data_IF_601798302523
#
_entry.id   IF_601798302523
#
_cell.length_a   1.000
_cell.length_b   1.000
_cell.length_c   1.000
_cell.angle_alpha   90.00
_cell.angle_beta   90.00
_cell.angle_gamma   90.00
#
_symmetry.space_group_name_H-M   'P 1'
#
loop_
_entity.id
_entity.type
_entity.pdbx_description
1 polymer ?
#
# COMPACT_ATOMS: atom_id res chain seq x y z
N UNK A 1 1.13 -14.77 23.69
CA UNK A 1 -0.51 -13.98 23.12
C UNK A 1 -1.19 -13.66 24.84
N UNK A 2 -1.83 -12.77 25.36
CA UNK A 2 -2.75 -12.73 26.03
C UNK A 2 -3.98 -11.82 25.95
N UNK A 3 -5.19 -12.47 25.65
CA UNK A 3 -6.57 -12.04 25.37
C UNK A 3 -7.37 -11.24 27.07
N UNK A 4 -7.32 -10.46 26.86
CA UNK A 4 -7.98 -10.06 27.95
C UNK A 4 -9.72 -9.89 27.25
N UNK A 5 -10.39 -10.37 27.65
CA UNK A 5 -11.97 -10.69 27.41
C UNK A 5 -12.71 -9.66 28.77
N UNK A 6 -13.95 -9.76 28.55
CA UNK A 6 -14.80 -8.81 29.41
C UNK A 6 -14.67 -9.83 31.17
N UNK A 7 -14.46 -11.04 31.09
CA UNK A 7 -15.32 -11.85 32.18
C UNK A 7 -14.14 -12.64 32.97
N UNK A 8 -12.46 -12.52 31.32
CA UNK A 8 -11.66 -13.78 31.92
C UNK A 8 -10.36 -13.28 30.77
N UNK A 9 -9.28 -13.59 31.44
CA UNK A 9 -7.78 -13.49 30.55
C UNK A 9 -7.43 -15.02 30.47
N UNK A 10 -7.15 -14.86 28.99
CA UNK A 10 -6.46 -15.93 28.22
C UNK A 10 -4.96 -15.93 27.82
N UNK A 11 -4.11 -16.81 28.66
CA UNK A 11 -2.80 -16.47 28.29
C UNK A 11 -2.54 -17.89 27.45
N UNK A 12 -2.77 -17.66 25.93
CA UNK A 12 -2.12 -18.94 25.29
C UNK A 12 -1.20 -18.36 24.64
N UNK A 13 -0.36 -20.12 24.38
CA UNK A 13 0.71 -20.34 23.87
C UNK A 13 0.78 -20.79 22.58
N UNK A 14 1.31 -20.52 21.23
CA UNK A 14 0.92 -20.75 20.32
C UNK A 14 2.26 -21.58 19.69
N UNK A 15 2.60 -22.76 19.59
CA UNK A 15 4.25 -23.58 18.94
C UNK A 15 3.54 -24.00 17.99
N UNK A 16 4.45 -23.31 16.94
CA UNK A 16 4.08 -24.26 15.46
C UNK A 16 4.53 -25.25 15.35
N UNK A 17 4.19 -26.27 14.84
CA UNK A 17 4.77 -27.39 14.14
C UNK A 17 4.87 -28.23 13.39
N UNK A 18 4.06 -27.41 12.22
CA UNK A 18 4.01 -27.51 11.03
C UNK A 18 3.65 -25.83 9.88
N UNK A 19 4.50 -26.11 8.93
CA UNK A 19 4.31 -24.75 7.87
C UNK A 19 4.58 -25.28 6.87
N UNK A 20 3.55 -25.02 5.88
CA UNK A 20 3.21 -25.42 4.14
C UNK A 20 2.85 -24.65 3.61
N UNK A 21 3.39 -23.80 2.07
CA UNK A 21 2.98 -22.85 1.62
C UNK A 21 3.38 -23.23 -0.05
N UNK A 22 2.40 -23.25 -0.57
CA UNK A 22 2.98 -23.59 -1.98
C UNK A 22 1.87 -23.18 -2.66
N UNK A 23 2.76 -21.29 -3.72
CA UNK A 23 2.16 -20.23 -4.25
C UNK A 23 2.61 -20.32 -6.03
N UNK A 24 2.10 -20.31 -6.96
CA UNK A 24 2.40 -19.79 -8.23
C UNK A 24 1.85 -18.92 -8.84
N UNK A 25 2.93 -18.05 -9.28
CA UNK A 25 2.82 -16.51 -9.97
C UNK A 25 2.56 -16.60 -11.44
N UNK A 26 1.73 -16.56 -12.63
CA UNK A 26 2.06 -16.41 -13.52
C UNK A 26 1.66 -14.78 -14.25
N UNK A 27 2.55 -14.16 -15.04
CA UNK A 27 2.16 -13.26 -15.50
C UNK A 27 1.91 -12.94 -17.14
N UNK A 28 1.50 -12.51 -17.46
CA UNK A 28 1.08 -12.33 -19.33
C UNK A 28 1.23 -10.62 -19.29
N UNK A 29 2.14 -10.72 -19.98
CA UNK A 29 2.40 -8.94 -20.52
C UNK A 29 2.55 -9.25 -21.96
N UNK A 30 1.57 -8.38 -22.69
CA UNK A 30 1.45 -7.79 -24.55
C UNK A 30 1.06 -6.65 -24.17
N UNK A 31 2.14 -5.84 -25.46
CA UNK A 31 2.11 -4.57 -25.71
C UNK A 31 2.14 -4.43 -27.04
N UNK A 32 1.52 -3.30 -27.65
CA UNK A 32 1.75 -2.86 -28.79
C UNK A 32 1.68 -1.23 -28.89
N UNK A 33 2.99 -0.92 -29.78
CA UNK A 33 3.04 0.57 -29.93
C UNK A 33 2.77 0.90 -30.93
N UNK A 34 2.02 2.07 -31.52
CA UNK A 34 1.95 2.56 -32.70
C UNK A 34 2.38 4.28 -32.65
N UNK A 35 3.77 4.71 -33.19
CA UNK A 35 3.96 6.32 -33.03
C UNK A 35 4.11 6.64 -34.48
N UNK A 36 3.54 7.47 -35.03
CA UNK A 36 4.08 8.86 -35.88
C UNK A 36 4.58 9.78 -35.26
N UNK A 37 5.91 10.18 -35.57
CA UNK A 37 6.63 11.09 -34.74
C UNK A 37 5.79 12.66 -35.30
N UNK A 38 5.54 13.29 -33.80
CA UNK A 38 5.17 15.05 -33.60
C UNK A 38 3.68 14.79 -34.44
N UNK A 39 3.04 13.80 -34.57
CA UNK A 39 1.70 13.75 -34.46
C UNK A 39 0.79 12.92 -33.19
N UNK A 40 1.11 11.55 -33.05
CA UNK A 40 0.32 10.52 -32.22
C UNK A 40 1.63 9.54 -31.69
N UNK A 41 0.82 9.15 -30.55
CA UNK A 41 1.37 7.84 -30.37
C UNK A 41 0.21 7.07 -30.10
N UNK A 42 0.34 5.96 -29.59
CA UNK A 42 -1.10 4.82 -29.29
C UNK A 42 -0.66 3.54 -28.85
N UNK A 43 -0.76 3.54 -27.66
CA UNK A 43 -0.39 2.06 -26.82
C UNK A 43 -1.47 1.08 -25.73
N UNK A 44 -1.38 0.20 -26.30
CA UNK A 44 -2.61 -0.93 -26.46
C UNK A 44 -1.17 -2.03 -25.23
N UNK A 45 -1.55 -2.01 -23.73
CA UNK A 45 -1.10 -2.98 -22.88
C UNK A 45 -1.99 -4.11 -22.22
N UNK A 46 -1.89 -5.43 -23.15
CA UNK A 46 -2.47 -6.86 -22.01
C UNK A 46 -2.03 -6.96 -20.99
N UNK A 47 -2.45 -7.20 -19.95
CA UNK A 47 -1.29 -7.61 -18.75
C UNK A 47 -2.86 -8.35 -18.01
N UNK A 48 -2.12 -9.95 -17.80
CA UNK A 48 -3.06 -10.81 -16.72
C UNK A 48 -2.28 -11.65 -15.52
N UNK A 49 -2.47 -11.45 -14.63
CA UNK A 49 -1.95 -11.70 -13.45
C UNK A 49 -2.71 -12.77 -12.83
N UNK A 50 -2.16 -14.47 -12.31
CA UNK A 50 -2.74 -15.28 -12.21
C UNK A 50 -2.04 -15.93 -11.05
N UNK A 51 -3.05 -15.68 -9.89
CA UNK A 51 -2.20 -16.23 -8.57
C UNK A 51 -2.46 -17.35 -8.28
N UNK A 52 -2.51 -18.22 -7.86
CA UNK A 52 -2.72 -19.75 -7.32
C UNK A 52 -1.57 -20.62 -6.37
N UNK A 53 -2.25 -20.52 -4.56
CA UNK A 53 -1.97 -20.88 -3.76
C UNK A 53 -2.61 -22.16 -3.33
N UNK A 54 -2.59 -23.10 -4.17
CA UNK A 54 -2.87 -24.58 -3.72
C UNK A 54 -3.25 -25.29 -2.09
N UNK A 55 -2.12 -24.95 -1.24
CA UNK A 55 -1.70 -25.32 0.05
C UNK A 55 -0.77 -24.17 0.47
N UNK A 56 -1.61 -24.38 1.51
CA UNK A 56 -1.07 -23.25 2.50
C UNK A 56 -1.59 -24.19 3.99
N UNK A 57 -1.13 -24.51 4.37
CA UNK A 57 -1.41 -25.93 5.90
C UNK A 57 0.05 -25.31 6.85
N UNK A 58 -0.83 -24.88 8.06
CA UNK A 58 -0.13 -24.55 9.74
C UNK A 58 -0.95 -25.41 10.50
N UNK A 59 -0.09 -26.09 11.50
CA UNK A 59 -0.60 -26.66 12.64
C UNK A 59 0.00 -26.04 13.98
N UNK A 60 -0.54 -26.31 14.99
CA UNK A 60 0.32 -25.19 16.01
C UNK A 60 -0.39 -26.16 17.36
N UNK A 61 0.32 -26.10 18.63
CA UNK A 61 0.08 -26.93 19.54
C UNK A 61 -0.64 -25.45 20.25
N UNK A 62 -1.34 -25.43 21.12
CA UNK A 62 -2.43 -24.42 21.96
C UNK A 62 -2.27 -24.79 23.36
N UNK A 63 -1.96 -24.13 24.34
CA UNK A 63 -2.06 -23.87 25.66
C UNK A 63 -1.99 -22.99 26.22
N UNK A 64 -1.89 -23.55 27.68
CA UNK A 64 -1.90 -21.82 28.45
C UNK A 64 -0.25 -22.08 29.34
N UNK A 65 0.05 -20.55 29.36
CA UNK A 65 1.13 -20.72 29.91
C UNK A 65 1.87 -21.52 30.88
N UNK A 66 0.53 -21.58 31.91
CA UNK A 66 0.26 -21.91 33.32
C UNK A 66 0.13 -22.94 33.13
N UNK A 67 -0.28 -23.90 32.12
CA UNK A 67 -0.56 -25.28 32.03
C UNK A 67 -0.27 -25.79 30.99
N UNK A 68 0.67 -26.34 30.73
CA UNK A 68 1.29 -26.76 29.48
C UNK A 68 0.83 -27.97 29.32
N UNK A 69 0.74 -29.05 30.43
CA UNK A 69 0.69 -30.80 29.96
C UNK A 69 -1.25 -30.48 29.18
N UNK A 70 -1.77 -29.36 29.31
CA UNK A 70 -3.14 -29.39 28.85
C UNK A 70 -3.18 -28.73 27.80
N UNK A 71 -3.22 -29.50 26.21
CA UNK A 71 -2.94 -28.70 25.22
C UNK A 71 -4.27 -29.54 24.20
N UNK A 72 -4.19 -28.26 23.27
CA UNK A 72 -4.96 -28.54 22.00
C UNK A 72 -4.08 -28.75 20.68
N UNK A 73 -4.74 -29.04 20.03
CA UNK A 73 -4.04 -28.37 18.48
C UNK A 73 -4.87 -27.68 17.31
N UNK A 74 -4.06 -26.89 16.80
CA UNK A 74 -4.89 -26.30 15.26
C UNK A 74 -4.47 -26.54 14.81
N UNK A 75 -5.26 -26.52 13.39
CA UNK A 75 -4.87 -26.52 11.60
C UNK A 75 -5.63 -25.62 11.31
N UNK A 76 -4.94 -25.06 10.40
CA UNK A 76 -5.10 -24.02 9.34
C UNK A 76 -4.72 -24.51 7.63
N UNK A 77 -5.78 -24.98 6.89
CA UNK A 77 -5.76 -25.22 5.78
C UNK A 77 -6.72 -24.10 4.63
N UNK A 78 -5.73 -23.43 3.97
CA UNK A 78 -6.00 -22.31 3.08
C UNK A 78 -5.71 -22.90 1.52
N UNK A 79 -6.61 -22.43 0.40
CA UNK A 79 -6.42 -22.37 -0.48
C UNK A 79 -6.91 -21.29 -1.39
N UNK A 80 -6.70 -21.11 -2.12
CA UNK A 80 -6.68 -19.73 -2.47
C UNK A 80 -5.65 -19.14 -4.31
N UNK A 81 -7.32 -18.49 -5.13
CA UNK A 81 -6.81 -18.45 -6.35
C UNK A 81 -7.23 -16.72 -6.71
N UNK A 82 -6.51 -16.48 -7.96
CA UNK A 82 -7.26 -15.38 -8.62
C UNK A 82 -6.81 -14.93 -9.76
N UNK A 83 -7.27 -14.39 -10.59
CA UNK A 83 -7.04 -14.10 -12.23
C UNK A 83 -7.07 -12.73 -11.90
N UNK A 84 -6.52 -12.09 -12.52
CA UNK A 84 -6.55 -10.13 -12.91
C UNK A 84 -6.23 -9.70 -14.10
N UNK A 85 -7.23 -9.94 -15.14
CA UNK A 85 -6.97 -9.37 -16.63
C UNK A 85 -6.93 -7.55 -16.55
N UNK A 86 -6.24 -6.72 -17.41
CA UNK A 86 -6.44 -5.67 -17.68
C UNK A 86 -5.94 -5.80 -18.91
N UNK A 87 -6.90 -4.50 -19.53
CA UNK A 87 -6.47 -3.93 -20.59
C UNK A 87 -5.94 -2.14 -20.62
N UNK A 88 -4.63 -1.76 -20.28
CA UNK A 88 -4.72 -0.18 -20.53
C UNK A 88 -4.36 0.32 -22.27
N UNK A 89 -5.39 0.93 -22.82
CA UNK A 89 -5.55 2.06 -23.63
C UNK A 89 -4.57 3.42 -23.50
N UNK A 90 -3.69 3.83 -24.39
CA UNK A 90 -3.33 5.05 -24.15
C UNK A 90 -3.19 5.79 -25.84
N UNK A 91 -3.34 7.18 -25.58
CA UNK A 91 -3.26 7.87 -26.98
C UNK A 91 -3.00 9.17 -26.51
N UNK A 92 -2.02 9.97 -27.16
CA UNK A 92 -1.79 10.53 -27.42
C UNK A 92 -1.22 11.89 -28.37
N UNK A 93 -2.35 13.00 -28.52
CA UNK A 93 -1.96 13.08 -30.05
C UNK A 93 -1.13 14.87 -29.50
N UNK A 94 -0.29 15.43 -30.29
CA UNK A 94 0.06 16.73 -30.71
C UNK A 94 -0.96 17.43 -31.34
N UNK A 95 -1.19 18.58 -30.85
CA UNK A 95 -2.03 19.13 -31.95
C UNK A 95 -1.24 20.47 -32.40
N UNK A 96 -1.55 21.80 -33.10
CA UNK A 96 -1.02 22.94 -33.62
C UNK A 96 -1.08 23.58 -32.65
N UNK A 97 -0.24 24.93 -32.18
CA UNK A 97 0.44 25.83 -31.57
C UNK A 97 0.68 25.20 -30.01
N UNK A 98 1.41 24.45 -29.75
CA UNK A 98 2.32 23.45 -28.81
C UNK A 98 0.91 23.02 -27.62
N UNK A 99 0.02 22.48 -28.10
CA UNK A 99 -0.70 22.03 -27.48
C UNK A 99 -0.48 20.53 -27.48
N UNK A 100 -0.94 19.50 -26.54
CA UNK A 100 -1.07 18.22 -26.65
C UNK A 100 -2.09 17.47 -25.90
N UNK A 101 -3.21 16.45 -26.44
CA UNK A 101 -4.19 15.80 -25.66
C UNK A 101 -3.86 14.19 -25.46
N UNK A 102 -3.64 14.48 -23.98
CA UNK A 102 -3.82 12.73 -23.50
C UNK A 102 -4.33 12.47 -22.96
N UNK A 103 -5.49 10.38 -23.59
CA UNK A 103 -6.39 10.33 -23.16
C UNK A 103 -5.84 8.75 -22.85
N UNK A 104 -6.34 8.27 -21.54
CA UNK A 104 -6.15 6.61 -21.42
C UNK A 104 -7.80 6.30 -20.57
N UNK A 105 -7.69 4.68 -21.33
CA UNK A 105 -8.46 4.05 -20.41
C UNK A 105 -7.96 2.66 -20.30
N UNK A 106 -8.18 2.52 -18.75
CA UNK A 106 -7.90 0.96 -18.20
C UNK A 106 -8.92 0.36 -18.10
N UNK A 107 -9.61 -1.26 -17.94
CA UNK A 107 -10.21 -1.84 -17.85
C UNK A 107 -9.59 -3.12 -17.17
N UNK A 108 -10.06 -3.16 -15.81
CA UNK A 108 -9.37 -4.46 -15.06
C UNK A 108 -11.03 -5.36 -14.45
N UNK A 109 -10.61 -6.76 -14.39
CA UNK A 109 -11.51 -7.32 -14.10
C UNK A 109 -10.45 -8.71 -13.23
N UNK A 110 -11.39 -8.57 -11.99
CA UNK A 110 -10.30 -9.83 -10.65
C UNK A 110 -11.60 -10.62 -10.72
N UNK A 111 -10.88 -11.63 -10.30
CA UNK A 111 -11.57 -12.95 -9.44
C UNK A 111 -11.15 -13.38 -8.45
N UNK A 112 -12.03 -13.76 -7.54
CA UNK A 112 -10.65 -14.21 -6.21
C UNK A 112 -11.59 -15.56 -5.67
N UNK A 113 -11.10 -17.08 -5.47
CA UNK A 113 -11.40 -17.98 -4.71
C UNK A 113 -10.82 -17.92 -3.74
N UNK A 114 -11.46 -18.29 -2.30
CA UNK A 114 -10.56 -18.05 -1.31
C UNK A 114 -11.29 -19.50 -0.26
N UNK A 115 -11.05 -20.23 -0.20
CA UNK A 115 -11.75 -21.53 0.71
C UNK A 115 -10.41 -21.38 2.03
N UNK A 116 -10.78 -21.28 3.31
CA UNK A 116 -10.06 -21.21 4.90
C UNK A 116 -11.02 -22.34 5.46
N UNK A 117 -10.42 -23.28 6.08
CA UNK A 117 -10.41 -24.60 6.68
C UNK A 117 -9.50 -24.15 8.04
N UNK A 118 -10.23 -23.56 9.52
CA UNK A 118 -9.55 -23.20 10.66
C UNK A 118 -10.38 -24.42 11.74
N UNK A 119 -9.27 -25.30 12.61
CA UNK A 119 -9.87 -26.66 13.02
C UNK A 119 -9.36 -26.70 14.31
N UNK A 120 -10.20 -27.04 15.39
CA UNK A 120 -9.02 -27.50 16.82
C UNK A 120 -9.72 -28.37 16.84
N UNK A 121 -8.63 -29.04 17.68
CA UNK A 121 -9.21 -30.53 17.93
C UNK A 121 -7.92 -31.46 19.58
N UNK A 122 -8.22 -31.88 19.72
CA UNK A 122 -7.88 -32.83 21.17
C UNK A 122 -6.55 -33.72 20.67
N UNK A 123 -5.69 -33.75 21.69
CA UNK A 123 -4.57 -35.15 20.99
C UNK A 123 -5.32 -36.20 20.60
N UNK A 124 -6.38 -36.68 20.85
CA UNK A 124 -7.11 -37.92 20.94
C UNK A 124 -7.82 -37.52 19.47
N UNK A 125 -7.29 -36.77 18.53
CA UNK A 125 -7.99 -36.37 17.38
C UNK A 125 -10.02 -36.17 17.50
N UNK A 126 -10.74 -35.59 18.69
CA UNK A 126 -11.53 -35.28 18.73
C UNK A 126 -11.81 -33.81 18.46
N UNK A 127 -12.76 -33.58 17.50
CA UNK A 127 -12.90 -32.13 16.91
C UNK A 127 -13.58 -31.18 18.24
N UNK A 128 -12.66 -30.01 18.46
CA UNK A 128 -13.31 -29.22 19.40
C UNK A 128 -14.17 -27.96 18.15
N UNK A 129 -13.62 -27.46 17.36
CA UNK A 129 -14.21 -26.26 16.67
C UNK A 129 -13.65 -26.61 15.60
N UNK A 130 -14.57 -26.11 14.67
CA UNK A 130 -14.49 -26.31 12.95
C UNK A 130 -14.77 -24.84 12.66
N UNK A 131 -13.96 -24.01 12.10
CA UNK A 131 -14.61 -22.96 11.19
C UNK A 131 -14.47 -22.89 9.72
N UNK A 132 -15.38 -22.79 8.98
CA UNK A 132 -15.22 -23.12 7.47
C UNK A 132 -15.77 -21.51 6.50
N UNK A 133 -14.39 -21.05 5.84
CA UNK A 133 -14.95 -19.50 5.32
C UNK A 133 -15.17 -19.96 3.58
N UNK A 134 -15.53 -20.10 2.59
CA UNK A 134 -15.43 -19.62 1.14
C UNK A 134 -16.02 -18.61 0.38
N UNK A 135 -15.01 -17.46 -0.07
CA UNK A 135 -15.32 -16.16 -0.41
C UNK A 135 -15.00 -16.05 -1.80
N UNK A 136 -16.03 -15.69 -2.43
CA UNK A 136 -15.58 -15.78 -3.75
C UNK A 136 -15.79 -14.43 -4.12
N UNK A 137 -14.90 -13.84 -4.37
CA UNK A 137 -14.62 -12.08 -5.12
C UNK A 137 -14.75 -11.72 -6.46
N UNK A 138 -15.65 -11.27 -7.00
CA UNK A 138 -15.47 -10.67 -8.31
C UNK A 138 -15.42 -8.91 -8.26
N UNK A 139 -15.11 -8.73 -9.20
CA UNK A 139 -13.72 -6.84 -8.94
C UNK A 139 -14.41 -6.70 -10.55
N UNK A 140 -15.33 -5.20 -10.69
CA UNK A 140 -14.83 -4.62 -12.24
C UNK A 140 -14.32 -3.40 -12.01
N UNK A 141 -13.18 -2.87 -12.20
CA UNK A 141 -13.19 -1.34 -12.91
C UNK A 141 -13.01 -0.66 -14.38
N UNK A 142 -12.98 0.39 -14.25
CA UNK A 142 -12.40 0.90 -15.18
C UNK A 142 -11.90 2.72 -14.73
N UNK A 143 -11.06 2.67 -15.59
CA UNK A 143 -10.43 4.11 -15.01
C UNK A 143 -10.33 5.15 -16.50
N UNK A 144 -10.50 6.33 -16.56
CA UNK A 144 -10.86 7.47 -18.16
C UNK A 144 -10.26 8.02 -17.33
N UNK A 145 -9.07 8.75 -18.25
CA UNK A 145 -8.25 9.82 -18.10
C UNK A 145 -8.14 10.71 -19.56
N UNK A 146 -8.00 12.08 -18.81
CA UNK A 146 -8.01 13.10 -20.84
C UNK A 146 -7.40 14.50 -19.72
N UNK A 147 -6.47 14.94 -20.12
CA UNK A 147 -5.46 15.69 -20.19
C UNK A 147 -5.16 16.54 -21.15
N UNK A 148 -5.35 17.95 -21.39
CA UNK A 148 -5.19 18.53 -22.21
C UNK A 148 -3.66 19.41 -21.91
N UNK A 149 -2.98 19.57 -22.65
CA UNK A 149 -1.61 20.53 -22.01
C UNK A 149 -1.44 21.53 -22.90
N UNK A 150 -1.58 23.14 -22.45
CA UNK A 150 -1.01 23.87 -23.43
C UNK A 150 0.64 24.50 -22.99
N UNK A 151 1.38 24.37 -23.68
CA UNK A 151 2.79 24.88 -23.95
C UNK A 151 3.24 26.47 -24.11
N UNK A 152 3.23 27.32 -23.28
CA UNK A 152 3.61 29.03 -23.26
C UNK A 152 4.88 29.37 -23.58
N UNK A 153 5.34 30.07 -23.71
CA UNK A 153 6.72 30.66 -23.96
C UNK A 153 7.52 30.35 -22.29
N UNK A 154 7.08 30.29 -21.22
CA UNK A 154 7.63 30.47 -19.77
C UNK A 154 6.69 29.29 -19.07
N UNK A 155 5.73 28.72 -19.13
CA UNK A 155 5.08 27.66 -18.62
C UNK A 155 4.25 26.54 -19.25
N UNK A 156 3.75 25.35 -18.54
CA UNK A 156 3.07 24.71 -19.45
C UNK A 156 1.63 24.68 -18.36
N UNK A 157 0.78 24.75 -19.14
CA UNK A 157 -0.70 24.65 -18.22
C UNK A 157 -1.54 23.53 -18.70
N UNK A 158 -1.84 22.69 -17.67
CA UNK A 158 -2.61 21.52 -17.83
C UNK A 158 -3.71 21.50 -17.01
N UNK A 159 -4.70 20.74 -17.83
CA UNK A 159 -6.51 20.85 -17.27
C UNK A 159 -6.20 19.02 -17.86
N UNK A 160 -7.12 18.72 -16.52
CA UNK A 160 -7.16 17.57 -16.58
C UNK A 160 -8.92 16.69 -15.99
N UNK A 161 -9.66 15.70 -16.30
CA UNK A 161 -10.46 14.98 -15.58
C UNK A 161 -10.01 13.52 -15.53
N UNK A 162 -10.34 12.71 -14.22
CA UNK A 162 -10.12 11.43 -14.11
C UNK A 162 -11.17 10.67 -13.30
N UNK A 163 -11.52 9.71 -13.99
CA UNK A 163 -12.82 9.06 -13.60
C UNK A 163 -12.67 7.81 -13.30
N UNK A 164 -12.78 7.16 -12.20
CA UNK A 164 -12.91 5.60 -11.44
C UNK A 164 -14.09 5.30 -11.20
N UNK A 165 -14.49 3.96 -12.01
CA UNK A 165 -15.52 3.33 -11.44
C UNK A 165 -15.42 1.89 -11.05
N UNK A 166 -15.80 1.47 -9.81
CA UNK A 166 -15.66 -0.12 -9.38
C UNK A 166 -17.05 -0.82 -9.24
N UNK A 167 -17.03 -1.64 -9.54
CA UNK A 167 -18.08 -2.83 -9.08
C UNK A 167 -17.30 -3.95 -8.02
N UNK A 168 -17.61 -4.28 -7.15
CA UNK A 168 -17.65 -5.61 -6.06
C UNK A 168 -18.15 -6.07 -5.69
N UNK A 169 -18.22 -7.49 -5.53
CA UNK A 169 -19.18 -8.10 -4.87
C UNK A 169 -18.60 -9.52 -4.77
N UNK A 170 -18.82 -9.95 -3.31
CA UNK A 170 -18.17 -10.65 -2.76
C UNK A 170 -19.54 -11.52 -2.31
N UNK A 171 -18.98 -13.19 -2.47
CA UNK A 171 -20.04 -13.93 -1.81
C UNK A 171 -18.95 -14.92 -0.97
N UNK A 172 -19.91 -14.84 0.61
CA UNK A 172 -19.43 -15.58 1.61
C UNK A 172 -19.95 -16.84 1.56
N UNK A 173 -19.58 -18.03 2.46
CA UNK A 173 -20.23 -19.32 2.17
C UNK A 173 -19.62 -19.97 3.46
N UNK A 174 -19.85 -21.25 4.08
CA UNK A 174 -19.54 -21.80 5.27
C UNK A 174 -20.38 -21.25 6.46
N UNK A 175 -19.69 -20.82 7.23
CA UNK A 175 -20.19 -20.53 8.69
C UNK A 175 -20.80 -19.60 8.45
N UNK A 176 -20.78 -18.51 7.83
CA UNK A 176 -21.43 -16.97 7.86
C UNK A 176 -21.88 -16.79 6.56
N UNK A 177 -22.98 -17.34 5.68
CA UNK A 177 -23.33 -17.02 4.85
C UNK A 177 -23.55 -15.78 4.34
N UNK A 178 -22.70 -14.54 3.43
CA UNK A 178 -23.60 -13.38 3.41
C UNK A 178 -22.79 -13.17 1.47
N UNK A 179 -24.11 -12.18 1.53
CA UNK A 179 -23.55 -11.39 -0.25
C UNK A 179 -23.35 -9.73 -0.04
N UNK A 180 -22.22 -9.29 0.17
CA UNK A 180 -21.83 -8.04 -0.34
C UNK A 180 -21.52 -7.67 -1.34
N UNK A 181 -22.07 -6.13 -1.47
CA UNK A 181 -21.58 -5.40 -2.26
C UNK A 181 -21.52 -4.22 -2.81
N UNK A 182 -20.13 -3.72 -3.74
CA UNK A 182 -20.03 -2.63 -3.44
C UNK A 182 -19.70 -1.82 -4.18
N UNK A 183 -20.91 -0.41 -5.07
CA UNK A 183 -20.04 0.19 -6.14
C UNK A 183 -19.69 1.53 -5.44
N UNK A 184 -18.31 1.80 -6.45
CA UNK A 184 -17.96 2.99 -5.98
C UNK A 184 -17.33 3.91 -7.16
N UNK A 185 -17.47 5.28 -6.99
CA UNK A 185 -16.67 6.16 -8.00
C UNK A 185 -15.71 7.18 -7.30
N UNK A 186 -15.02 7.59 -8.33
CA UNK A 186 -13.85 8.36 -7.97
C UNK A 186 -13.74 10.07 -9.10
N UNK A 187 -14.54 10.60 -9.32
CA UNK A 187 -14.43 11.44 -10.19
C UNK A 187 -13.39 12.76 -9.48
N UNK A 188 -12.44 13.11 -10.36
CA UNK A 188 -11.28 14.38 -9.93
C UNK A 188 -11.04 15.11 -11.04
N UNK A 189 -12.08 16.17 -10.93
CA UNK A 189 -11.10 17.66 -12.02
C UNK A 189 -9.36 18.51 -11.59
N UNK A 190 -8.71 18.61 -12.28
CA UNK A 190 -8.02 19.88 -11.88
C UNK A 190 -6.88 20.50 -13.03
N UNK A 191 -6.57 21.67 -12.40
CA UNK A 191 -5.56 22.83 -13.52
C UNK A 191 -4.39 22.21 -12.74
N UNK A 192 -3.19 22.35 -13.37
CA UNK A 192 -1.85 22.83 -13.04
C UNK A 192 -1.00 23.45 -13.89
N UNK A 193 0.09 24.55 -13.44
CA UNK A 193 0.74 25.07 -14.11
C UNK A 193 1.88 24.96 -13.50
N UNK A 194 3.24 24.39 -14.54
CA UNK A 194 4.21 24.28 -14.39
C UNK A 194 5.22 24.72 -15.52
N UNK A 195 6.38 25.15 -14.67
CA UNK A 195 7.46 26.01 -15.37
C UNK A 195 8.85 26.00 -14.50
N UNK A 196 9.73 27.13 -14.85
CA UNK A 196 11.18 27.04 -14.53
C UNK A 196 11.19 28.59 -14.34
N UNK A 197 11.81 28.96 -13.11
CA UNK A 197 12.21 30.59 -12.92
C UNK A 197 13.58 29.82 -12.64
N UNK A 198 14.52 30.74 -12.99
CA UNK A 198 16.27 30.33 -13.08
C UNK A 198 16.44 28.88 -12.65
N UNK A 199 16.92 28.78 -11.47
CA UNK A 199 17.23 27.20 -10.87
C UNK A 199 16.19 26.85 -10.23
N UNK A 200 14.86 27.23 -10.33
CA UNK A 200 13.65 26.51 -9.70
C UNK A 200 12.70 25.95 -10.96
N UNK A 201 12.57 24.89 -11.09
CA UNK A 201 11.23 24.35 -11.36
C UNK A 201 10.14 24.07 -10.46
N UNK A 202 8.91 24.39 -10.69
CA UNK A 202 8.05 24.55 -10.14
C UNK A 202 6.19 24.10 -10.93
N UNK A 203 6.25 23.02 -10.40
CA UNK A 203 4.49 22.77 -10.89
C UNK A 203 3.86 23.03 -9.39
N UNK A 204 2.36 23.63 -9.81
CA UNK A 204 1.05 23.66 -8.56
C UNK A 204 0.10 23.40 -9.26
N UNK A 205 -0.45 22.49 -8.87
CA UNK A 205 -2.25 22.00 -9.03
C UNK A 205 -2.96 22.38 -7.86
N UNK A 206 -4.42 22.55 -8.48
CA UNK A 206 -5.45 22.62 -7.84
C UNK A 206 -6.92 21.48 -8.13
N UNK A 207 -7.12 20.97 -7.58
CA UNK A 207 -8.40 20.20 -8.04
C UNK A 207 -9.04 19.68 -7.34
N UNK A 208 -10.33 19.56 -7.61
CA UNK A 208 -11.52 18.89 -6.41
C UNK A 208 -11.50 17.35 -6.73
N UNK A 209 -11.60 16.47 -5.97
CA UNK A 209 -11.87 14.93 -6.39
C UNK A 209 -13.46 14.70 -5.24
N UNK A 210 -14.71 14.37 -6.60
CA UNK A 210 -15.58 13.59 -5.63
C UNK A 210 -15.17 12.13 -5.30
N UNK A 211 -15.68 11.67 -4.51
CA UNK A 211 -15.48 10.24 -3.83
C UNK A 211 -16.83 9.65 -3.42
N UNK A 212 -17.35 8.70 -4.55
CA UNK A 212 -18.61 8.02 -3.78
C UNK A 212 -18.24 6.30 -3.50
N UNK A 213 -19.23 6.34 -2.30
CA UNK A 213 -19.49 5.01 -2.57
C UNK A 213 -20.94 4.28 -2.09
N UNK A 214 -21.25 3.15 -2.67
CA UNK A 214 -22.58 2.65 -1.97
C UNK A 214 -22.22 1.27 -1.54
N UNK A 215 -22.70 0.70 -0.50
CA UNK A 215 -22.88 -0.51 0.23
C UNK A 215 -23.99 -0.90 0.82
N UNK A 216 -24.11 -2.05 0.79
CA UNK A 216 -25.30 -2.75 2.05
C UNK A 216 -26.88 -1.71 2.29
N UNK A 217 -26.70 -0.31 1.13
CA UNK A 217 -28.17 0.36 0.80
C UNK A 217 -27.75 1.51 1.32
N UNK A 218 -26.48 1.71 1.97
CA UNK A 218 -25.87 2.81 2.60
C UNK A 218 -25.45 3.75 1.27
N UNK A 219 -25.56 5.06 0.91
CA UNK A 219 -24.63 5.43 0.05
C UNK A 219 -23.96 7.01 0.55
N UNK A 220 -22.31 7.12 0.15
CA UNK A 220 -22.07 8.56 0.72
C UNK A 220 -21.21 9.27 -0.24
N UNK A 221 -20.91 10.47 0.19
CA UNK A 221 -20.49 11.04 -1.18
C UNK A 221 -19.37 12.25 -0.45
N UNK A 222 -18.43 12.53 -0.95
CA UNK A 222 -17.73 13.21 -0.20
C UNK A 222 -16.94 14.01 -1.21
N UNK A 223 -16.42 15.72 -0.49
CA UNK A 223 -15.82 16.11 -2.38
C UNK A 223 -14.68 16.77 -1.41
N UNK A 224 -13.28 16.14 -2.12
CA UNK A 224 -11.86 16.71 -1.89
C UNK A 224 -11.04 17.74 -2.05
N UNK A 225 -10.97 18.55 -1.78
CA UNK A 225 -9.66 19.61 -2.33
C UNK A 225 -8.42 19.13 -2.18
N UNK A 226 -7.69 18.68 -3.60
CA UNK A 226 -6.77 18.23 -3.86
C UNK A 226 -5.09 18.75 -4.39
N UNK A 227 -4.64 19.84 -3.77
CA UNK A 227 -3.79 20.36 -4.07
C UNK A 227 -2.34 19.17 -4.26
N UNK A 228 -1.81 20.30 -4.90
CA UNK A 228 -0.38 19.19 -5.40
C UNK A 228 0.85 20.43 -5.81
N UNK A 229 2.08 20.54 -4.73
CA UNK A 229 2.91 21.41 -5.08
C UNK A 229 4.53 20.45 -5.46
N UNK A 230 4.88 20.61 -6.45
CA UNK A 230 6.51 20.33 -6.86
C UNK A 230 6.86 21.23 -6.94
N UNK A 231 8.05 21.20 -6.19
CA UNK A 231 9.51 22.34 -6.90
C UNK A 231 10.83 21.38 -6.72
N UNK A 232 11.55 21.94 -7.58
CA UNK A 232 13.32 21.32 -7.77
C UNK A 232 13.79 22.64 -7.54
N UNK A 233 14.89 22.58 -6.88
CA UNK A 233 15.91 23.52 -6.85
C UNK A 233 17.23 23.07 -6.63
N UNK A 234 17.95 23.62 -7.69
CA UNK A 234 19.50 23.74 -8.05
C UNK A 234 20.55 24.64 -7.43
N UNK A 235 20.63 24.81 -6.03
CA UNK A 235 21.23 25.73 -5.68
C UNK A 235 22.64 25.86 -6.02
N UNK A 236 23.17 24.70 -6.53
CA UNK A 236 24.51 24.85 -7.17
C UNK A 236 24.76 23.49 -7.85
N UNK A 237 25.75 23.62 -8.70
CA UNK A 237 26.02 22.29 -10.00
C UNK A 237 26.00 21.19 -9.23
N UNK A 238 26.22 20.63 -8.27
CA UNK A 238 26.18 19.56 -7.63
C UNK A 238 25.32 18.89 -6.77
N UNK A 239 24.11 20.30 -6.22
CA UNK A 239 22.87 19.92 -5.56
C UNK A 239 21.49 19.98 -5.61
N UNK A 240 20.86 18.93 -5.78
CA UNK A 240 19.20 19.27 -6.16
C UNK A 240 18.64 19.45 -4.57
N UNK A 241 17.43 19.72 -4.80
CA UNK A 241 16.33 19.78 -3.33
C UNK A 241 15.15 19.49 -4.57
N UNK A 242 14.16 18.30 -3.73
CA UNK A 242 13.22 18.11 -4.47
C UNK A 242 12.17 18.17 -3.41
N UNK A 243 11.22 19.10 -3.67
CA UNK A 243 9.96 18.93 -2.41
C UNK A 243 8.60 19.00 -3.51
N UNK A 244 7.81 17.69 -2.54
CA UNK A 244 6.55 17.69 -3.10
C UNK A 244 5.80 17.52 -2.04
N UNK A 245 4.19 18.40 -2.39
CA UNK A 245 2.92 18.49 -1.26
C UNK A 245 1.73 17.94 -2.39
N UNK A 246 1.49 16.72 -1.25
CA UNK A 246 -0.16 16.31 -2.39
C UNK A 246 -1.08 15.65 -1.41
N UNK A 247 -2.53 16.71 -1.22
CA UNK A 247 -3.65 16.11 -0.56
C UNK A 247 -4.29 15.20 -1.61
N UNK A 248 -4.46 13.76 -0.90
CA UNK A 248 -5.27 12.75 -1.55
C UNK A 248 -6.61 11.55 -0.66
N UNK A 249 -7.51 11.91 -0.64
CA UNK A 249 -8.72 10.99 -0.90
C UNK A 249 -8.63 9.61 -0.28
N UNK A 250 -9.03 8.93 1.01
CA UNK A 250 -8.77 7.37 0.10
C UNK A 250 -10.30 7.26 1.11
N UNK A 251 -11.09 6.20 0.04
CA UNK A 251 -12.11 5.27 0.66
C UNK A 251 -11.88 4.06 1.09
N UNK A 252 -13.00 3.92 2.11
CA UNK A 252 -12.53 2.23 3.08
C UNK A 252 -12.87 0.89 1.70
N UNK A 253 -12.17 0.36 2.21
CA UNK A 253 -12.12 -0.93 1.05
C UNK A 253 -13.40 -2.05 1.55
N UNK A 254 -14.11 -2.67 0.95
CA UNK A 254 -15.28 -3.38 1.09
C UNK A 254 -14.95 -3.87 2.23
N UNK A 255 -14.42 -5.05 2.23
CA UNK A 255 -14.35 -5.62 3.88
C UNK A 255 -14.04 -5.04 4.53
N UNK A 256 -13.79 -3.77 5.00
CA UNK A 256 -14.05 -2.65 6.33
C UNK A 256 -15.43 -2.48 5.80
N UNK A 257 -15.97 -1.54 5.28
CA UNK A 257 -17.45 -1.58 5.29
C UNK A 257 -18.75 -2.81 5.39
N UNK A 258 -18.38 -3.92 4.88
CA UNK A 258 -18.94 -5.19 4.65
C UNK A 258 -19.68 -5.60 6.29
N UNK A 259 -20.99 -5.29 7.15
CA UNK A 259 -21.56 -6.00 7.80
C UNK A 259 -21.52 -7.54 8.34
N UNK A 260 -20.31 -8.16 7.78
CA UNK A 260 -20.00 -9.42 7.82
C UNK A 260 -19.23 -10.22 9.14
N UNK A 261 -19.79 -10.64 10.29
CA UNK A 261 -18.71 -11.37 10.96
C UNK A 261 -17.88 -12.98 10.39
N UNK A 262 -16.43 -12.64 10.71
CA UNK A 262 -15.54 -13.87 9.98
C UNK A 262 -15.15 -14.17 11.74
N UNK A 263 -15.67 -15.63 12.02
CA UNK A 263 -14.46 -15.77 13.23
C UNK A 263 -13.10 -16.08 12.31
N UNK A 264 -11.74 -15.76 12.67
CA UNK A 264 -10.33 -16.22 12.71
C UNK A 264 -10.54 -17.28 13.82
N UNK A 265 -10.85 -17.64 14.54
CA UNK A 265 -10.69 -18.60 15.77
C UNK A 265 -11.78 -18.38 16.68
N UNK A 266 -11.41 -19.81 17.62
CA UNK A 266 -12.71 -19.69 18.87
C UNK A 266 -12.28 -18.69 19.78
N UNK A 267 -11.45 -17.39 19.65
CA UNK A 267 -11.50 -16.30 20.33
C UNK A 267 -11.98 -15.14 19.56
N UNK A 268 -10.91 -14.80 18.53
CA UNK A 268 -11.28 -14.01 17.51
C UNK A 268 -12.15 -13.49 16.40
N UNK A 269 -12.81 -12.84 16.25
CA UNK A 269 -14.06 -12.31 15.57
C UNK A 269 -13.05 -11.04 14.34
N UNK A 270 -13.48 -11.22 13.32
CA UNK A 270 -13.08 -9.46 12.55
C UNK A 270 -14.93 -9.08 12.01
N UNK A 271 -14.81 -8.18 12.51
CA UNK A 271 -16.59 -7.31 12.02
C UNK A 271 -16.08 -6.21 10.93
N UNK A 272 -16.99 -6.20 10.18
CA UNK A 272 -16.83 -5.02 9.26
C UNK A 272 -17.87 -3.86 9.50
N UNK A 273 -17.49 -2.34 9.49
CA UNK A 273 -17.88 -1.23 9.73
C UNK A 273 -18.62 -0.77 8.79
N UNK A 274 -20.51 -0.52 8.70
CA UNK A 274 -20.76 0.02 7.38
C UNK A 274 -20.61 1.91 7.59
N UNK A 275 -20.49 2.59 8.95
CA UNK A 275 -20.47 3.60 9.06
C UNK A 275 -18.75 4.10 8.84
N UNK A 276 -17.99 3.49 8.50
CA UNK A 276 -16.71 4.33 7.79
C UNK A 276 -17.02 5.02 6.96
N UNK A 277 -15.90 6.51 7.11
CA UNK A 277 -15.82 7.62 5.99
C UNK A 277 -14.62 7.46 5.19
N UNK A 278 -15.09 8.01 4.42
CA UNK A 278 -13.34 8.77 3.83
C UNK A 278 -12.71 9.80 4.56
N UNK A 279 -10.86 9.48 4.32
CA UNK A 279 -9.97 9.81 5.15
C UNK A 279 -9.23 10.58 3.79
N UNK A 280 -7.99 11.39 4.46
CA UNK A 280 -7.63 12.07 4.00
C UNK A 280 -5.92 12.26 4.37
N UNK A 281 -5.28 11.81 3.10
CA UNK A 281 -3.56 11.86 3.46
C UNK A 281 -3.04 13.27 2.70
N UNK A 282 -2.42 13.73 3.74
CA UNK A 282 -1.42 14.94 3.36
C UNK A 282 0.06 14.25 3.34
N UNK A 283 0.49 14.46 2.10
CA UNK A 283 1.94 13.99 1.86
C UNK A 283 3.02 15.31 1.99
N UNK A 284 3.77 15.05 2.69
CA UNK A 284 5.13 15.93 2.12
C UNK A 284 6.62 15.16 2.20
N UNK A 285 7.19 15.45 1.44
CA UNK A 285 8.74 14.67 1.00
C UNK A 285 9.55 16.14 0.43
N UNK A 286 10.68 15.72 1.36
CA UNK A 286 11.63 16.76 0.77
C UNK A 286 12.84 16.16 0.86
N UNK A 287 13.64 15.73 -0.68
CA UNK A 287 14.67 15.18 -0.82
C UNK A 287 15.84 16.17 -1.15
N UNK A 288 16.78 15.84 -0.62
CA UNK A 288 17.80 16.95 -0.44
C UNK A 288 19.18 15.73 -1.34
N UNK A 289 20.17 15.88 -2.16
CA UNK A 289 20.67 15.25 -3.23
C UNK A 289 21.94 16.17 -3.32
N UNK A 290 23.07 15.64 -2.74
CA UNK A 290 24.67 16.81 -3.02
C UNK A 290 25.49 15.02 -3.75
N UNK A 291 26.07 15.27 -5.03
CA UNK A 291 26.48 14.83 -5.51
C UNK A 291 28.01 15.24 -6.43
N UNK A 292 29.52 15.13 -5.53
CA UNK A 292 30.38 15.18 -6.16
C UNK A 292 31.71 14.95 -5.72
N UNK A 293 31.84 14.15 -7.33
CA UNK A 293 33.20 13.55 -7.46
C UNK A 293 32.86 11.77 -6.88
N UNK A 294 33.40 11.57 -5.40
CA UNK A 294 33.80 10.73 -4.78
C UNK A 294 32.29 10.58 -3.85
N UNK A 295 31.90 11.72 -3.63
CA UNK A 295 30.76 11.40 -2.64
C UNK A 295 29.69 12.12 -3.19
N UNK A 296 28.62 10.96 -2.26
CA UNK A 296 27.17 11.21 -2.74
C UNK A 296 27.04 11.66 -1.14
N UNK A 297 25.69 12.22 -1.12
CA UNK A 297 25.12 12.65 0.32
C UNK A 297 23.47 13.11 -0.42
N UNK A 298 22.49 12.24 0.53
CA UNK A 298 21.21 12.55 0.35
C UNK A 298 20.28 12.04 1.82
N UNK A 299 19.41 13.34 1.64
CA UNK A 299 18.87 13.31 2.82
C UNK A 299 17.04 13.64 2.49
N UNK A 300 16.48 12.03 2.71
CA UNK A 300 15.09 12.07 2.52
C UNK A 300 14.62 12.59 3.80
N UNK A 301 13.25 13.56 3.75
CA UNK A 301 12.63 13.73 4.61
C UNK A 301 11.13 13.41 4.52
N UNK A 302 10.59 13.32 4.80
CA UNK A 302 8.74 12.40 4.78
C UNK A 302 8.15 12.89 6.17
N UNK A 303 7.38 13.43 6.08
CA UNK A 303 5.89 13.80 6.73
C UNK A 303 4.64 13.24 6.04
N UNK A 304 3.60 12.79 6.70
CA UNK A 304 2.52 12.44 6.65
C UNK A 304 1.75 12.58 7.37
N UNK A 305 0.56 13.36 7.29
CA UNK A 305 -0.86 13.48 8.45
C UNK A 305 -2.01 12.60 7.24
N UNK A 306 -2.58 11.77 8.65
CA UNK A 306 -4.18 11.31 8.11
C UNK A 306 -4.67 12.02 8.64
N UNK A 307 -6.02 12.61 8.34
CA UNK A 307 -7.25 13.04 8.74
C UNK A 307 -8.44 12.16 8.67
N UNK A 308 -8.92 11.83 9.37
CA UNK A 308 -9.88 10.48 9.98
C UNK A 308 -9.96 9.30 9.42
N UNK A 309 -8.31 9.45 10.03
CA UNK A 309 -7.85 7.92 9.56
C UNK A 309 -9.01 6.23 10.29
N UNK A 310 -8.29 5.61 8.73
CA UNK A 310 -9.08 4.33 9.36
C UNK A 310 -7.97 2.89 10.44
N UNK A 311 -8.09 2.98 11.14
CA UNK A 311 -7.46 2.27 11.86
C UNK A 311 -8.36 0.71 12.42
N UNK A 312 -7.88 0.08 12.90
CA UNK A 312 -8.31 -1.19 13.48
C UNK A 312 -8.35 -0.61 15.10
N UNK A 313 -9.25 -1.39 15.21
CA UNK A 313 -9.85 -1.06 17.12
C UNK A 313 -10.24 -2.85 17.45
N UNK A 314 -9.70 -3.40 18.67
CA UNK A 314 -9.18 -4.90 19.39
C UNK A 314 -10.44 -4.15 20.32
N UNK A 315 -11.64 -4.57 20.63
CA UNK A 315 -12.10 -5.00 22.00
C UNK A 315 -13.03 -6.18 22.38
N UNK A 316 -12.80 -6.50 23.72
CA UNK A 316 -14.23 -7.82 24.21
C UNK A 316 -14.87 -7.57 24.08
N UNK A 317 -15.97 -8.53 23.87
CA UNK A 317 -17.50 -8.82 23.50
C UNK A 317 -18.13 -9.61 24.03
N UNK A 318 -18.45 -9.99 25.06
CA UNK A 318 -18.48 -11.44 25.98
C UNK A 318 -17.24 -12.14 25.97
N UNK A 319 -16.84 -13.09 25.02
CA UNK A 319 -16.07 -14.32 25.80
C UNK A 319 -15.24 -14.37 24.22
N UNK A 320 -15.72 -13.11 23.33
CA UNK A 320 -14.65 -13.16 21.88
C UNK A 320 -13.65 -11.73 22.14
N UNK A 321 -13.05 -11.59 21.57
CA UNK A 321 -12.16 -10.47 20.77
C UNK A 321 -12.70 -10.26 19.64
N UNK A 322 -13.21 -9.05 19.78
CA UNK A 322 -13.84 -8.38 18.32
C UNK A 322 -12.90 -7.32 17.65
N UNK A 323 -12.39 -7.32 16.27
CA UNK A 323 -11.24 -6.79 15.45
C UNK A 323 -12.54 -5.65 14.87
N UNK A 324 -12.22 -4.62 14.59
CA UNK A 324 -13.34 -4.07 13.84
C UNK A 324 -12.61 -2.58 13.21
N UNK A 325 -12.37 -1.98 12.17
CA UNK A 325 -11.90 -0.91 11.73
C UNK A 325 -12.60 0.20 11.88
N UNK A 326 -12.59 1.51 12.28
CA UNK A 326 -13.17 2.40 12.69
C UNK A 326 -12.04 3.62 12.30
N UNK A 327 -12.53 4.95 12.18
CA UNK A 327 -12.55 6.38 12.03
C UNK A 327 -11.89 6.54 13.11
N UNK A 328 -10.68 7.34 13.08
CA UNK A 328 -9.81 7.65 14.18
C UNK A 328 -9.62 8.86 14.08
N UNK A 329 -9.08 9.90 14.95
CA UNK A 329 -8.74 11.23 14.63
C UNK A 329 -7.75 11.62 14.10
N UNK A 330 -6.63 11.04 13.76
CA UNK A 330 -5.54 11.24 13.33
C UNK A 330 -4.00 10.66 13.42
N UNK A 331 -3.38 10.08 12.40
CA UNK A 331 -2.69 9.57 12.50
C UNK A 331 -1.18 10.41 11.98
N UNK A 332 -0.04 10.50 12.30
CA UNK A 332 1.12 11.12 10.97
C UNK A 332 2.25 10.37 11.98
N UNK A 333 3.11 10.66 10.91
CA UNK A 333 4.42 10.21 10.71
C UNK A 333 5.71 10.99 10.22
N UNK A 334 6.52 11.49 10.90
CA UNK A 334 8.17 12.34 10.49
C UNK A 334 8.77 11.57 10.26
N UNK A 335 9.47 11.52 9.27
CA UNK A 335 10.65 10.67 8.55
C UNK A 335 12.06 11.03 8.16
N UNK A 336 13.53 11.07 8.86
CA UNK A 336 13.94 12.19 9.05
C UNK A 336 15.43 10.50 8.25
N UNK A 337 15.75 10.74 7.19
CA UNK A 337 16.64 9.39 6.20
C UNK A 337 17.99 9.86 5.59
N UNK A 338 19.23 10.03 6.76
CA UNK A 338 20.15 10.74 5.78
C UNK A 338 21.12 9.27 5.54
N UNK A 339 21.31 9.62 4.29
CA UNK A 339 22.39 8.46 3.38
C UNK A 339 23.91 9.02 2.73
N UNK A 340 24.83 8.50 3.13
CA UNK A 340 26.27 9.08 2.82
C UNK A 340 26.87 7.72 1.97
N UNK A 341 27.70 8.08 0.79
CA UNK A 341 28.26 6.72 0.21
C UNK A 341 29.47 7.83 -0.72
N UNK A 342 30.37 7.17 -0.04
CA UNK A 342 31.82 7.27 -0.45
C UNK A 342 32.04 6.48 -1.79
N UNK A 343 32.27 6.33 -3.25
CA UNK A 343 32.79 6.04 -4.15
C UNK A 343 33.96 6.10 -4.55
N UNK A 344 34.72 4.69 -4.03
CA UNK A 344 35.96 4.69 -4.36
C UNK A 344 37.41 5.57 -4.20
N UNK A 345 38.04 4.61 -3.33
CA UNK A 345 39.78 4.35 -3.84
C UNK A 345 39.73 3.96 -4.83
N UNK A 346 40.69 4.98 -5.82
CA UNK A 346 41.55 4.16 -6.77
C UNK A 346 43.21 3.34 -6.36
N UNK A 347 43.64 2.71 -6.58
CA UNK A 347 44.76 2.16 -5.59
C UNK A 347 45.11 1.34 -7.26
N UNK A 348 46.23 2.38 -8.13
CA UNK A 348 46.87 2.33 -9.38
C UNK A 348 45.34 2.28 -10.40
N UNK A 349 45.45 0.88 -11.06
CA UNK A 349 44.73 0.27 -11.86
C UNK A 349 43.56 0.43 -11.76
N UNK A 350 43.29 -0.50 -10.30
CA UNK A 350 42.23 -0.38 -9.70
C UNK A 350 41.12 0.54 -9.50
N UNK A 351 40.03 0.85 -10.62
CA UNK A 351 39.05 1.91 -10.33
C UNK A 351 37.85 1.47 -9.40
N UNK A 352 37.46 2.22 -8.63
CA UNK A 352 36.51 2.06 -7.29
C UNK A 352 36.82 0.82 -6.53
N UNK A 353 38.27 0.44 -5.87
CA UNK A 353 38.42 -0.48 -5.12
C UNK A 353 37.77 -0.67 -3.90
N UNK A 354 37.35 0.62 -3.58
CA UNK A 354 36.77 0.70 -1.91
C UNK A 354 35.61 1.70 -2.05
N UNK A 355 34.49 1.33 -1.86
CA UNK A 355 32.57 1.98 -1.69
C UNK A 355 32.52 1.63 0.06
N UNK A 356 32.29 2.31 0.60
CA UNK A 356 31.99 2.87 1.83
C UNK A 356 30.49 3.46 1.49
N UNK A 357 29.74 2.95 2.39
CA UNK A 357 28.50 3.56 2.46
C UNK A 357 27.61 3.63 4.31
N UNK A 358 27.15 4.66 4.73
CA UNK A 358 26.38 4.54 5.65
C UNK A 358 25.07 5.49 5.42
N UNK A 359 23.74 4.85 5.94
CA UNK A 359 22.54 5.30 5.66
C UNK A 359 22.07 4.63 7.20
N UNK A 360 21.13 5.91 7.73
CA UNK A 360 20.17 5.48 8.75
C UNK A 360 18.90 6.46 8.64
N UNK A 361 18.04 6.21 9.82
CA UNK A 361 16.88 6.61 9.59
C UNK A 361 15.93 6.72 11.07
N UNK A 362 15.26 8.03 12.00
CA UNK A 362 14.97 8.15 12.62
C UNK A 362 13.05 8.62 11.96
N UNK A 363 12.22 7.75 12.52
CA UNK A 363 10.87 7.57 12.20
C UNK A 363 10.18 7.99 13.40
N UNK A 364 9.38 8.97 13.66
CA UNK A 364 8.09 9.20 15.11
C UNK A 364 7.03 9.24 14.16
N UNK A 365 6.30 8.28 14.98
CA UNK A 365 4.88 7.65 14.46
C UNK A 365 3.74 8.63 16.23
N UNK A 366 2.64 9.08 15.66
CA UNK A 366 1.99 9.33 16.62
C UNK A 366 0.82 9.43 16.30
N UNK A 367 -0.29 9.08 16.92
CA UNK A 367 -1.68 8.90 16.80
C UNK A 367 -2.36 9.24 17.85
N UNK A 368 -3.81 10.13 17.64
CA UNK A 368 -4.90 10.71 17.96
C UNK A 368 -5.68 9.77 17.95
N UNK A 369 -6.12 8.91 18.15
CA UNK A 369 -7.26 7.93 18.46
C UNK A 369 -8.72 8.62 18.97
N UNK A 370 -9.33 8.17 19.07
CA UNK A 370 -11.20 8.54 19.46
C UNK A 370 -10.72 8.51 21.50
N UNK A 371 -10.16 7.46 21.85
CA UNK A 371 -9.79 7.47 23.27
C UNK A 371 -8.37 7.36 23.60
N UNK A 372 -7.64 7.41 22.52
CA UNK A 372 -5.96 6.87 23.26
C UNK A 372 -5.10 8.16 22.34
N UNK A 373 -4.15 8.25 23.12
CA UNK A 373 -2.62 8.83 22.08
C UNK A 373 -1.50 8.01 22.57
N UNK A 374 -1.14 7.90 20.91
CA UNK A 374 0.22 6.68 20.54
C UNK A 374 1.31 7.46 20.36
N UNK A 375 2.73 7.06 20.91
CA UNK A 375 3.90 7.89 20.19
C UNK A 375 4.69 6.44 20.44
N UNK A 376 5.35 6.54 19.32
CA UNK A 376 6.47 5.76 18.77
C UNK A 376 7.55 5.86 17.92
N UNK A 377 8.40 5.42 18.56
CA UNK A 377 9.90 5.83 17.62
C UNK A 377 10.68 5.12 17.09
N UNK A 378 11.24 4.78 15.82
CA UNK A 378 11.95 3.87 14.97
C UNK A 378 13.30 4.54 14.82
N UNK A 379 14.29 3.73 14.69
CA UNK A 379 15.64 4.18 14.67
C UNK A 379 16.35 3.05 14.34
N UNK A 380 16.77 3.14 12.69
CA UNK A 380 17.90 2.16 12.11
C UNK A 380 18.89 3.01 11.62
N UNK A 381 20.29 2.57 11.23
CA UNK A 381 21.24 2.42 10.68
C UNK A 381 21.92 1.41 10.24
N UNK A 382 22.45 1.66 8.66
CA UNK A 382 23.37 0.55 8.09
C UNK A 382 24.67 1.04 7.43
N UNK A 383 25.88 0.20 7.85
CA UNK A 383 26.56 0.53 7.35
C UNK A 383 27.37 -1.11 6.43
N UNK A 384 27.74 -0.51 5.35
CA UNK A 384 28.03 -1.23 3.99
C UNK A 384 29.49 -0.51 3.56
N UNK A 385 30.32 -1.94 3.21
CA UNK A 385 31.37 -1.55 2.63
C UNK A 385 31.32 -2.77 1.35
N UNK A 386 31.92 -2.75 0.61
CA UNK A 386 32.37 -3.15 -1.25
C UNK A 386 33.67 -3.09 -2.16
N UNK A 387 34.37 -4.11 -1.65
CA UNK A 387 35.66 -4.27 -1.54
C UNK A 387 35.72 -4.41 -3.34
N UNK A 388 36.55 -4.45 -4.31
CA UNK A 388 36.34 -5.27 -5.86
C UNK A 388 38.14 -4.78 -5.97
N UNK A 389 38.08 -5.95 -5.69
CA UNK A 389 39.81 -6.53 -6.82
C UNK A 389 39.59 -7.26 -8.29
N UNK A 390 40.18 -7.00 -8.89
CA UNK A 390 40.07 -7.59 -10.43
C UNK A 390 38.72 -8.00 -10.72
N UNK A 391 38.33 -9.08 -10.57
CA UNK A 391 37.09 -10.20 -10.85
C UNK A 391 36.21 -10.50 -9.38
N UNK A 392 37.19 -10.09 -8.84
CA UNK A 392 36.48 -10.02 -7.46
C UNK A 392 35.90 -9.05 -7.06
N UNK A 393 34.01 -9.48 -5.94
CA UNK A 393 34.14 -8.19 -5.32
C UNK A 393 33.59 -8.67 -3.80
N UNK A 394 33.92 -8.12 -2.63
CA UNK A 394 33.53 -8.43 -1.12
C UNK A 394 32.95 -7.49 -1.13
N UNK A 395 31.29 -8.05 -0.17
CA UNK A 395 30.28 -6.75 0.44
C UNK A 395 30.34 -7.15 1.26
N UNK A 396 30.46 -5.97 2.69
CA UNK A 396 30.14 -6.28 4.12
C UNK A 396 29.43 -5.32 4.50
N UNK A 397 27.87 -5.78 4.98
CA UNK A 397 26.97 -5.10 5.43
C UNK A 397 26.87 -5.34 6.90
N UNK A 398 26.17 -4.25 7.75
CA UNK A 398 25.74 -4.35 9.03
C UNK A 398 24.58 -3.52 9.24
N UNK A 399 23.77 -3.80 9.64
CA UNK A 399 22.62 -3.40 9.73
C UNK A 399 21.53 -3.61 11.16
N UNK A 400 21.28 -2.22 12.05
CA UNK A 400 20.74 -2.45 13.32
C UNK A 400 19.70 -1.64 13.30
N UNK A 401 18.51 -2.18 14.03
CA UNK A 401 17.38 -1.14 14.37
C UNK A 401 16.88 -1.35 15.89
N UNK A 402 16.81 -0.42 16.22
CA UNK A 402 16.39 -0.05 17.63
C UNK A 402 14.67 0.58 17.88
N UNK A 403 13.85 0.11 18.53
CA UNK A 403 12.32 1.16 18.47
C UNK A 403 12.26 1.58 19.94
#
# INVERSE_FOLDING_TARGET
>A
ETYVLENKTIHRVQEGLHDQNKHFTHNIDLSYNLTEQDKYVFNVVFRNSIYDAPSLNQSNKLYDAADADNYIFSGLKNKQSSYTPSLDLYYQRTLPKNQMLTMSVTGTLMHTDNNRLYHEYTPQAEDLAMIETDVTGNKRSIIGEAIYDKRFKFLVFSAGLRHYQMYARNEYAGSSPVVSEMNQAKTAAFAEVQGNIRKVSYGVSAGLTRSYFKEGGEEHTYYTFTPTVRLNFSPHKNGNINYRFNVEPKIPSLSALTNVEQAIDTIQIVRGNPALETYSVFNNTLNYSYMKQKFVFMLNVTHGYHKNIIMESVFAEGDKLVSMSENQRSAQFLRFGPSFTFRGLNIGSLKNFLTLSIDGGFTRYWSNGNTYTHTYNDFYYNLGAVFNYKQFSLLGQFSKRAN
#
